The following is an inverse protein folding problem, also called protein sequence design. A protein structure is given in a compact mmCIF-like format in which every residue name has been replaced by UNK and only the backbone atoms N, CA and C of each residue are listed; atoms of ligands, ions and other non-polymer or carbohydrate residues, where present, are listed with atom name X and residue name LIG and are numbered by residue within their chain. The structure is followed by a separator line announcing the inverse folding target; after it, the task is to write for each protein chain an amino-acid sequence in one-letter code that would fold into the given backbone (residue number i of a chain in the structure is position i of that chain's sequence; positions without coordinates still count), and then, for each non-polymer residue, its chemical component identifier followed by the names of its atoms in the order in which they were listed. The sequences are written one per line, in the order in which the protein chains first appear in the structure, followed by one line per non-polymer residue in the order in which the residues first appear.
data_IF_487226865827
#
_entry.id   IF_487226865827
#
_cell.length_a   1.000
_cell.length_b   1.000
_cell.length_c   1.000
_cell.angle_alpha   90.00
_cell.angle_beta   90.00
_cell.angle_gamma   90.00
#
_symmetry.space_group_name_H-M   'P 1'
#
loop_
_entity.id
_entity.type
_entity.pdbx_description
1 polymer ?
#
# COMPACT_ATOMS: atom_id res chain seq x y z
N UNK A 1 -6.33 -4.40 3.33
CA UNK A 1 -7.27 -4.04 2.52
C UNK A 1 -7.47 -5.04 1.92
N UNK A 2 -9.33 -4.85 1.47
CA UNK A 2 -9.67 -6.35 0.85
C UNK A 2 -10.47 -5.72 0.02
N UNK A 3 -11.34 -6.39 -0.98
CA UNK A 3 -11.65 -6.36 -2.25
C UNK A 3 -13.61 -6.44 -1.96
N UNK A 4 -14.43 -5.97 -2.84
CA UNK A 4 -15.79 -6.24 -2.34
C UNK A 4 -15.96 -8.35 -2.27
N UNK A 5 -15.45 -8.63 -3.27
CA UNK A 5 -15.45 -9.56 -3.77
C UNK A 5 -15.17 -10.82 -2.41
N UNK A 6 -13.83 -10.19 -1.69
CA UNK A 6 -13.19 -11.27 -0.34
C UNK A 6 -13.75 -10.34 1.00
N UNK A 7 -14.20 -9.39 1.05
CA UNK A 7 -14.53 -8.18 2.35
C UNK A 7 -15.02 -9.75 3.48
N UNK A 8 -16.57 -10.39 2.86
CA UNK A 8 -17.13 -11.30 3.69
C UNK A 8 -16.53 -12.24 4.00
N UNK A 9 -15.83 -12.81 3.38
CA UNK A 9 -14.56 -14.12 3.82
C UNK A 9 -13.45 -13.56 4.77
N UNK A 10 -12.63 -12.22 4.31
CA UNK A 10 -11.97 -12.09 5.20
C UNK A 10 -12.22 -11.76 6.80
N UNK A 11 -14.10 -10.85 6.96
CA UNK A 11 -14.65 -10.84 8.26
C UNK A 11 -14.69 -12.53 8.91
N UNK A 12 -15.65 -12.91 8.36
CA UNK A 12 -15.61 -14.40 8.68
C UNK A 12 -14.54 -15.16 9.14
N UNK A 13 -13.70 -14.94 8.49
CA UNK A 13 -12.46 -15.85 8.86
C UNK A 13 -11.67 -15.33 10.32
N UNK A 14 -11.43 -13.83 10.36
CA UNK A 14 -11.20 -13.33 11.84
C UNK A 14 -12.05 -13.24 12.71
N UNK A 15 -13.18 -13.26 12.69
CA UNK A 15 -14.50 -13.73 13.59
C UNK A 15 -14.12 -15.02 14.36
N UNK A 16 -14.17 -15.92 13.45
CA UNK A 16 -14.23 -17.41 13.76
C UNK A 16 -12.76 -17.90 14.07
N UNK A 17 -11.82 -17.20 14.01
CA UNK A 17 -10.83 -17.67 15.23
C UNK A 17 -9.93 -16.47 15.62
N UNK A 18 -11.08 -15.87 16.91
CA UNK A 18 -10.95 -14.70 17.46
C UNK A 18 -9.66 -14.18 17.13
N UNK A 19 -9.97 -13.53 15.99
CA UNK A 19 -8.60 -12.50 15.32
C UNK A 19 -7.20 -12.31 15.82
N UNK A 20 -7.22 -13.76 15.88
CA UNK A 20 -5.93 -14.30 16.18
C UNK A 20 -5.19 -14.43 17.09
N UNK A 21 -5.68 -14.37 18.11
CA UNK A 21 -5.44 -13.03 19.62
C UNK A 21 -5.00 -11.74 19.38
N UNK A 22 -5.78 -10.74 18.16
CA UNK A 22 -5.36 -9.44 18.26
C UNK A 22 -6.67 -8.54 18.91
N UNK A 23 -6.76 -7.31 19.37
CA UNK A 23 -8.39 -6.84 20.31
C UNK A 23 -8.91 -6.32 18.56
N UNK A 24 -9.50 -6.50 18.66
CA UNK A 24 -10.77 -5.97 17.69
C UNK A 24 -10.33 -4.50 16.86
N UNK A 25 -10.14 -4.25 17.76
CA UNK A 25 -10.11 -2.66 17.71
C UNK A 25 -8.61 -2.28 16.57
N UNK A 26 -7.82 -3.04 16.80
CA UNK A 26 -6.31 -2.91 16.14
C UNK A 26 -6.68 -3.55 14.90
N UNK A 27 -8.17 -3.94 14.08
CA UNK A 27 -7.90 -4.34 13.38
C UNK A 27 -9.04 -3.68 12.04
N UNK A 28 -8.30 -2.97 11.04
CA UNK A 28 -9.52 -2.49 10.33
C UNK A 28 -9.33 -2.82 8.99
N UNK A 29 -10.73 -3.32 8.38
CA UNK A 29 -10.89 -3.77 7.28
C UNK A 29 -11.44 -2.51 6.26
N UNK A 30 -10.41 -1.78 4.91
CA UNK A 30 -10.76 -1.06 4.44
C UNK A 30 -11.06 -1.79 2.92
N UNK A 31 -12.54 -1.55 2.48
CA UNK A 31 -12.74 -2.66 1.71
C UNK A 31 -12.51 -1.30 -0.11
N UNK A 32 -11.80 -1.68 -1.03
CA UNK A 32 -11.11 -1.14 -1.84
C UNK A 32 -12.26 -1.17 -3.53
N UNK A 33 -12.82 -0.15 -3.59
CA UNK A 33 -14.05 0.13 -5.07
C UNK A 33 -13.09 0.09 -6.13
N UNK A 34 -14.06 -0.60 -6.92
CA UNK A 34 -13.98 -0.50 -8.48
C UNK A 34 -14.14 0.55 -9.19
N UNK A 35 -13.02 0.56 -10.18
CA UNK A 35 -13.51 1.94 -11.25
C UNK A 35 -13.77 1.86 -12.40
N UNK A 36 -14.16 2.06 -13.60
CA UNK A 36 -14.73 1.70 -14.65
C UNK A 36 -13.73 1.77 -15.55
N UNK A 37 -13.96 0.53 -16.17
CA UNK A 37 -13.27 -0.46 -17.20
C UNK A 37 -13.09 0.61 -18.80
N UNK A 38 -12.15 1.08 -19.18
CA UNK A 38 -12.35 1.42 -20.55
C UNK A 38 -12.23 0.36 -21.51
N UNK A 39 -13.18 0.27 -23.02
CA UNK A 39 -13.11 0.10 -24.09
C UNK A 39 -12.13 -0.14 -24.64
N UNK A 40 -11.62 1.19 -25.27
CA UNK A 40 -10.56 1.55 -26.23
C UNK A 40 -9.64 2.44 -25.86
N UNK A 41 -8.71 2.71 -26.66
CA UNK A 41 -7.72 3.77 -26.67
C UNK A 41 -8.58 5.53 -26.88
N UNK A 42 -10.14 5.48 -27.09
CA UNK A 42 -10.55 6.52 -27.23
C UNK A 42 -11.44 6.40 -25.78
N UNK A 43 -11.31 6.30 -25.02
CA UNK A 43 -11.22 6.07 -23.79
C UNK A 43 -12.86 5.97 -22.97
N UNK A 44 -13.95 5.39 -24.17
CA UNK A 44 -15.20 4.95 -24.03
C UNK A 44 -15.26 4.19 -23.04
N UNK A 45 -16.25 3.91 -22.13
CA UNK A 45 -16.82 2.79 -21.04
C UNK A 45 -16.88 1.54 -21.45
N UNK A 46 -16.66 0.71 -21.01
CA UNK A 46 -16.81 -0.48 -21.22
C UNK A 46 -18.04 -1.14 -20.69
N UNK A 47 -18.92 -1.64 -21.42
CA UNK A 47 -20.14 -2.10 -21.05
C UNK A 47 -20.60 -3.80 -20.37
N UNK A 48 -20.90 -4.31 -19.14
CA UNK A 48 -21.33 -5.21 -19.22
C UNK A 48 -22.81 -5.61 -19.04
N UNK A 49 -23.63 -4.16 -19.65
CA UNK A 49 -25.08 -4.41 -19.99
C UNK A 49 -25.76 -2.96 -20.08
N UNK A 50 -27.04 -3.58 -20.85
CA UNK A 50 -27.50 -1.74 -21.20
C UNK A 50 -27.31 -0.75 -20.17
N UNK A 51 -27.26 -0.97 -19.23
CA UNK A 51 -27.12 -0.07 -18.02
C UNK A 51 -26.07 -0.59 -17.22
N UNK A 52 -25.38 -1.44 -17.30
CA UNK A 52 -24.15 -1.30 -16.19
C UNK A 52 -22.87 -1.34 -16.82
N UNK A 53 -22.39 -0.82 -16.33
CA UNK A 53 -20.61 -0.30 -16.68
C UNK A 53 -19.97 -1.23 -16.48
N UNK A 54 -18.99 -2.46 -17.22
CA UNK A 54 -17.95 -2.51 -16.62
C UNK A 54 -16.95 -2.12 -15.67
N UNK A 55 -16.42 -2.67 -14.62
CA UNK A 55 -15.81 -2.56 -13.77
C UNK A 55 -14.23 -3.44 -13.44
N UNK A 56 -13.04 -2.49 -12.92
CA UNK A 56 -12.00 -3.17 -12.53
C UNK A 56 -11.70 -3.34 -11.40
N UNK A 57 -10.80 -4.18 -10.97
CA UNK A 57 -10.32 -4.01 -9.48
C UNK A 57 -9.09 -2.43 -9.67
N UNK A 58 -9.29 -1.64 -8.55
CA UNK A 58 -8.27 -0.05 -8.80
C UNK A 58 -6.94 -0.79 -8.29
N UNK A 59 -5.80 -0.19 -8.88
CA UNK A 59 -4.70 -0.94 -8.38
C UNK A 59 -4.03 -0.69 -6.96
N UNK A 60 -2.86 -1.06 -7.06
CA UNK A 60 -2.72 -0.63 -5.55
C UNK A 60 -2.36 0.42 -5.07
N UNK A 61 -2.28 1.73 -5.31
CA UNK A 61 -2.41 3.34 -5.43
C UNK A 61 -3.55 3.84 -4.77
N UNK A 62 -4.48 2.92 -4.57
CA UNK A 62 -5.87 3.33 -3.90
C UNK A 62 -5.96 3.81 -2.48
N UNK A 63 -4.80 3.00 -1.77
CA UNK A 63 -4.91 2.71 -0.87
C UNK A 63 -4.39 4.25 0.12
N UNK A 64 -3.85 5.30 -0.36
CA UNK A 64 -3.96 6.35 -0.06
C UNK A 64 -5.16 7.12 0.55
N UNK A 65 -6.24 6.77 -0.62
CA UNK A 65 -7.25 7.56 -0.62
C UNK A 65 -8.14 7.01 0.10
N UNK A 66 -8.21 5.67 0.22
CA UNK A 66 -8.92 4.76 1.30
C UNK A 66 -8.43 5.19 3.03
N UNK A 67 -6.84 5.38 3.19
CA UNK A 67 -7.27 5.62 4.49
C UNK A 67 -7.25 7.00 4.78
N UNK A 68 -7.16 7.76 4.20
CA UNK A 68 -7.75 9.44 4.40
C UNK A 68 -9.35 9.15 4.24
N UNK A 69 -10.07 8.61 3.50
CA UNK A 69 -11.47 8.96 3.30
C UNK A 69 -11.96 8.06 4.71
N UNK A 70 -11.13 6.92 5.14
CA UNK A 70 -11.63 6.34 6.51
C UNK A 70 -11.29 7.31 7.24
N UNK A 71 -10.60 8.43 7.61
CA UNK A 71 -9.91 8.92 9.03
C UNK A 71 -8.97 7.91 9.85
N UNK A 72 -8.10 7.08 9.14
CA UNK A 72 -7.47 6.19 9.75
C UNK A 72 -6.11 6.95 9.52
N UNK A 73 -5.97 7.82 9.00
CA UNK A 73 -4.55 8.51 8.85
C UNK A 73 -4.63 9.75 10.22
N UNK A 74 -5.71 10.23 10.76
CA UNK A 74 -5.95 11.66 11.53
C UNK A 74 -6.08 10.52 12.73
N UNK A 75 -6.66 9.65 12.77
CA UNK A 75 -6.85 8.60 14.21
C UNK A 75 -4.98 8.17 14.41
N UNK A 76 -4.29 7.98 13.51
CA UNK A 76 -2.97 6.83 14.00
C UNK A 76 -1.95 8.58 14.14
N UNK A 77 -2.50 9.71 13.67
CA UNK A 77 -1.62 10.57 14.10
C UNK A 77 -1.95 10.78 15.40
N UNK A 78 -3.29 10.85 16.11
CA UNK A 78 -3.84 11.08 17.54
C UNK A 78 -2.97 10.44 18.33
N UNK A 79 -2.88 8.75 17.87
CA UNK A 79 -2.12 7.86 18.84
C UNK A 79 -0.71 8.02 18.68
N UNK A 80 -0.20 8.78 17.88
CA UNK A 80 1.61 8.92 17.87
C UNK A 80 2.09 8.06 16.95
N UNK A 81 1.10 7.40 16.34
CA UNK A 81 1.91 6.46 15.29
C UNK A 81 2.88 7.31 14.45
N UNK A 82 4.35 6.49 14.48
CA UNK A 82 4.99 7.14 13.19
C UNK A 82 5.20 6.56 12.33
N UNK A 83 5.18 5.38 11.79
CA UNK A 83 5.72 4.73 11.01
C UNK A 83 4.55 3.61 10.71
N UNK A 84 4.68 3.52 8.86
CA UNK A 84 3.52 2.37 8.31
C UNK A 84 4.50 1.89 7.23
N UNK A 85 3.85 0.09 8.08
CA UNK A 85 4.14 -0.77 6.53
C UNK A 85 3.72 -1.05 5.82
N UNK A 86 3.32 -0.94 4.33
CA UNK A 86 2.94 -1.81 3.53
C UNK A 86 3.74 -3.00 2.83
N UNK A 87 2.77 -3.62 2.79
CA UNK A 87 2.80 -5.19 2.46
C UNK A 87 1.74 -5.76 1.60
N UNK A 88 2.07 -6.62 0.66
CA UNK A 88 1.17 -7.81 0.24
C UNK A 88 1.13 -9.06 1.19
N UNK A 89 0.21 -9.57 0.97
CA UNK A 89 -0.41 -10.79 1.59
C UNK A 89 0.28 -11.80 0.73
N UNK A 90 0.74 -12.12 -0.34
CA UNK A 90 1.24 -12.63 -0.94
C UNK A 90 2.23 -13.34 -0.95
N UNK A 91 3.47 -12.35 -0.03
CA UNK A 91 5.02 -12.05 0.37
C UNK A 91 5.08 -11.47 1.70
N UNK A 92 5.37 -13.08 2.34
CA UNK A 92 5.43 -13.19 3.97
C UNK A 92 6.65 -13.00 4.04
N UNK A 93 7.96 -12.98 3.17
CA UNK A 93 9.26 -12.77 3.64
C UNK A 93 9.58 -11.79 4.17
N UNK A 94 8.80 -10.64 3.62
CA UNK A 94 8.83 -9.01 4.13
C UNK A 94 8.93 -9.17 5.65
N UNK A 95 8.17 -10.00 6.25
CA UNK A 95 8.00 -10.10 7.82
C UNK A 95 9.00 -10.28 8.44
N UNK A 96 10.13 -11.23 7.86
CA UNK A 96 11.65 -11.32 8.95
C UNK A 96 12.93 -9.91 8.31
N UNK A 97 12.49 -9.08 7.59
CA UNK A 97 13.45 -8.19 6.99
C UNK A 97 12.54 -6.65 7.60
N UNK A 98 11.24 -6.37 7.42
CA UNK A 98 11.01 -4.98 7.79
C UNK A 98 11.43 -4.58 8.69
N UNK A 99 12.08 -4.92 10.27
CA UNK A 99 12.80 -4.05 11.12
C UNK A 99 14.25 -3.36 10.58
N UNK A 100 15.02 -4.04 9.67
CA UNK A 100 16.02 -3.87 9.42
C UNK A 100 16.09 -2.58 8.30
N UNK A 101 15.17 -2.88 7.92
CA UNK A 101 14.58 -1.65 6.39
C UNK A 101 14.06 -0.66 7.33
N UNK A 102 13.44 -0.56 8.20
CA UNK A 102 13.24 0.15 9.22
C UNK A 102 14.04 1.07 9.80
N UNK A 103 14.98 0.46 10.78
CA UNK A 103 16.29 1.07 11.00
C UNK A 103 16.66 1.70 10.65
N UNK A 104 17.11 1.10 9.15
CA UNK A 104 17.72 2.05 7.91
C UNK A 104 17.49 3.18 7.93
N UNK A 105 15.64 3.36 7.75
CA UNK A 105 14.80 4.50 6.89
C UNK A 105 15.28 5.33 8.50
N UNK A 106 15.01 4.77 9.65
CA UNK A 106 14.67 6.21 10.76
C UNK A 106 16.52 6.47 11.20
N UNK A 107 17.47 5.62 10.72
CA UNK A 107 19.07 6.45 10.77
C UNK A 107 19.49 7.12 9.74
N UNK A 108 18.27 7.39 8.28
CA UNK A 108 19.14 7.82 7.26
C UNK A 108 17.52 9.05 6.95
N UNK A 109 17.02 9.48 8.10
CA UNK A 109 15.75 10.01 8.27
C UNK A 109 15.23 10.35 6.82
N UNK A 110 14.60 8.61 6.38
CA UNK A 110 13.80 8.58 4.60
C UNK A 110 12.12 8.39 5.30
N UNK A 111 11.65 9.50 4.15
CA UNK A 111 10.17 9.11 4.60
C UNK A 111 9.52 7.90 3.70
N UNK A 112 9.95 7.55 2.71
CA UNK A 112 9.65 6.40 2.31
C UNK A 112 10.77 5.35 2.15
N UNK A 113 10.78 4.04 1.79
CA UNK A 113 11.94 3.03 1.99
C UNK A 113 11.29 1.85 1.16
N UNK A 114 11.75 1.36 -0.42
CA UNK A 114 10.92 0.39 -0.62
C UNK A 114 12.58 -0.52 -0.75
N UNK A 115 12.49 -1.75 0.14
CA UNK A 115 13.63 -2.40 -0.34
C UNK A 115 13.42 -3.42 -1.95
N UNK A 116 14.74 -3.10 -2.00
CA UNK A 116 14.98 -3.59 -3.98
C UNK A 116 14.50 -5.06 -3.52
N UNK A 117 13.05 -5.05 -4.39
CA UNK A 117 13.09 -6.45 -4.77
C UNK A 117 13.35 -6.76 -6.35
N UNK A 118 13.73 -8.61 -6.20
CA UNK A 118 14.31 -9.18 -8.01
C UNK A 118 13.56 -8.84 -8.82
N UNK A 119 12.47 -8.61 -9.03
CA UNK A 119 11.87 -8.69 -10.02
C UNK A 119 11.38 -7.48 -10.64
N UNK A 120 11.63 -6.15 -10.42
CA UNK A 120 10.99 -5.17 -11.29
C UNK A 120 12.72 -3.65 -10.47
N UNK A 121 14.03 -3.45 -11.25
CA UNK A 121 14.45 -2.29 -10.86
C UNK A 121 13.69 -1.14 -10.21
N UNK A 122 14.08 -1.15 -9.32
CA UNK A 122 13.79 0.66 -8.81
C UNK A 122 14.66 1.49 -9.74
N UNK A 123 14.03 2.10 -10.48
CA UNK A 123 14.91 3.11 -11.46
C UNK A 123 14.52 4.19 -10.71
N UNK A 124 16.01 4.99 -10.55
CA UNK A 124 15.85 6.24 -9.89
C UNK A 124 15.51 7.06 -11.10
N UNK A 125 14.73 7.57 -11.54
CA UNK A 125 14.24 8.71 -12.85
C UNK A 125 15.13 9.89 -12.17
N UNK A 126 16.51 10.16 -13.08
CA UNK A 126 17.50 11.01 -12.97
C UNK A 126 16.71 11.90 -13.49
N UNK A 127 16.63 12.73 -12.09
CA UNK A 127 15.85 14.15 -12.25
C UNK A 127 17.82 14.80 -11.98
N UNK A 128 18.09 15.37 -13.37
CA UNK A 128 19.58 16.17 -13.16
C UNK A 128 19.00 18.08 -12.76
N UNK A 129 19.19 17.75 -11.48
CA UNK A 129 19.68 18.91 -10.71
C UNK A 129 21.14 19.04 -10.05
N UNK A 130 22.08 18.98 -10.44
CA UNK A 130 23.56 18.65 -10.05
C UNK A 130 24.23 19.39 -8.73
N UNK A 131 24.45 18.19 -7.59
CA UNK A 131 24.50 18.53 -6.63
C UNK A 131 26.00 17.52 -6.82
N UNK A 132 27.23 18.21 -7.22
CA UNK A 132 28.02 17.84 -6.63
C UNK A 132 28.81 17.41 -5.55
N UNK A 133 29.23 16.42 -4.98
CA UNK A 133 29.70 16.35 -3.45
C UNK A 133 30.92 15.41 -3.74
N UNK A 134 32.18 15.76 -4.00
CA UNK A 134 33.96 15.02 -3.62
C UNK A 134 33.68 14.54 -2.68
N UNK A 135 33.49 13.50 -2.10
CA UNK A 135 33.99 12.70 -0.85
C UNK A 135 35.38 12.71 -1.26
N UNK A 136 36.44 13.28 -0.68
CA UNK A 136 37.74 13.17 -0.52
C UNK A 136 37.73 12.37 0.54
N UNK A 137 38.75 10.97 0.15
CA UNK A 137 39.07 10.51 1.40
C UNK A 137 40.39 11.42 1.62
N UNK A 138 40.88 11.60 2.83
CA UNK A 138 42.16 11.96 2.93
C UNK A 138 42.79 10.42 3.46
N UNK A 139 43.99 10.23 3.02
CA UNK A 139 45.00 9.17 3.55
C UNK A 139 46.31 10.16 2.87
#
# INVERSE_FOLDING_TARGET
MASADTDAGIRELLSSNSYFGLDEDQVTILVQEKVAALANSDALLSMAGPYKVATKPHGHGDVHFLLHSAGLVERWMGEGRKWVLFFQDTNTLYLTTFLCSLGVSVRHGLEASKPSEFSGYASQGQRSRGVHRSCRTDN
#
